data_IF_947968473350
#
_entry.id   IF_947968473350
#
_cell.length_a   1.000
_cell.length_b   1.000
_cell.length_c   1.000
_cell.angle_alpha   90.00
_cell.angle_beta   90.00
_cell.angle_gamma   90.00
#
_symmetry.space_group_name_H-M   'P 1'
#
loop_
_entity.id
_entity.type
_entity.pdbx_description
1 polymer ?
#
# COMPACT_ATOMS: atom_id res chain seq x y z
N UNK A 1 -0.84 4.44 27.24
CA UNK A 1 0.20 3.16 27.73
C UNK A 1 0.76 3.83 26.75
N UNK A 2 2.03 3.58 27.04
CA UNK A 2 3.45 4.10 26.23
C UNK A 2 3.76 2.94 25.13
N UNK A 3 3.31 3.46 24.01
CA UNK A 3 4.20 2.41 23.05
C UNK A 3 5.76 2.18 22.70
N UNK A 4 6.28 1.55 23.24
CA UNK A 4 7.42 1.18 23.14
C UNK A 4 7.78 1.50 21.40
N UNK A 5 8.77 1.57 21.35
CA UNK A 5 9.42 1.83 19.76
C UNK A 5 10.07 0.78 19.11
N UNK A 6 10.07 0.31 18.18
CA UNK A 6 11.01 -0.76 17.84
C UNK A 6 12.39 -0.42 17.50
N UNK A 7 13.10 -0.79 18.21
CA UNK A 7 14.84 -0.90 18.96
C UNK A 7 15.30 -1.22 17.13
N UNK A 8 14.88 -1.98 16.59
CA UNK A 8 15.71 -2.64 15.43
C UNK A 8 15.41 -1.57 14.57
N UNK A 9 14.88 -0.48 14.35
CA UNK A 9 14.50 0.30 13.14
C UNK A 9 14.52 2.29 13.93
N UNK A 10 14.92 2.01 15.64
CA UNK A 10 14.76 3.30 15.70
C UNK A 10 13.16 4.10 16.32
N UNK A 11 12.19 3.34 16.17
CA UNK A 11 10.60 3.87 15.83
C UNK A 11 10.44 4.03 14.24
N UNK A 12 11.09 4.07 13.30
CA UNK A 12 10.99 4.83 11.89
C UNK A 12 10.21 3.56 11.26
N UNK A 13 10.44 2.11 11.56
CA UNK A 13 9.45 1.45 10.71
C UNK A 13 10.70 0.72 9.74
N UNK A 14 11.41 1.66 9.19
CA UNK A 14 12.21 1.23 7.77
C UNK A 14 13.64 1.00 7.88
N UNK A 15 14.38 0.01 7.79
CA UNK A 15 15.81 -0.32 7.60
C UNK A 15 16.29 0.16 5.95
N UNK A 16 17.86 0.77 5.66
CA UNK A 16 18.42 0.31 4.59
C UNK A 16 19.29 -0.37 4.84
N UNK A 17 18.78 -1.23 3.35
CA UNK A 17 19.49 -2.59 3.17
C UNK A 17 20.09 -2.90 2.17
N UNK A 18 21.30 -3.49 1.66
CA UNK A 18 22.06 -4.06 0.46
C UNK A 18 21.18 -4.30 -0.57
N UNK A 19 20.57 -3.22 -1.50
CA UNK A 19 20.60 -3.94 -2.67
C UNK A 19 20.98 -5.10 -3.30
N UNK A 20 19.81 -6.34 -3.30
CA UNK A 20 20.49 -7.49 -3.57
C UNK A 20 20.38 -7.88 -5.20
N UNK A 21 20.04 -6.86 -5.69
CA UNK A 21 20.45 -6.88 -7.57
C UNK A 21 21.55 -6.97 -7.68
N UNK A 22 22.19 -5.28 -6.91
CA UNK A 22 23.34 -5.27 -7.52
C UNK A 22 24.41 -5.75 -6.14
N UNK A 23 23.89 -6.31 -5.32
CA UNK A 23 25.07 -6.67 -4.33
C UNK A 23 25.85 -5.51 -3.61
N UNK A 24 24.59 -4.58 -3.25
CA UNK A 24 25.62 -3.42 -2.70
C UNK A 24 26.59 -2.29 -4.13
N UNK A 25 26.95 -2.87 -5.37
CA UNK A 25 27.52 -2.10 -5.51
C UNK A 25 27.00 -0.97 -7.13
N UNK A 26 25.46 -0.95 -6.47
CA UNK A 26 24.86 0.39 -7.33
C UNK A 26 24.94 -0.03 -8.68
N UNK A 27 25.59 -1.21 -9.01
CA UNK A 27 25.48 -1.16 -10.80
C UNK A 27 25.40 -2.60 -11.08
N UNK A 28 24.77 -2.98 -12.29
CA UNK A 28 24.93 -4.04 -12.97
C UNK A 28 25.52 -4.55 -14.31
N UNK A 29 26.17 -5.25 -14.64
CA UNK A 29 27.15 -5.52 -15.70
C UNK A 29 27.37 -4.00 -16.17
N UNK A 30 28.20 -3.15 -15.27
CA UNK A 30 27.95 -1.73 -15.97
C UNK A 30 27.49 -0.79 -15.93
N UNK A 31 26.39 -1.12 -16.16
CA UNK A 31 24.75 0.06 -16.18
C UNK A 31 24.30 0.35 -14.45
N UNK A 32 23.77 1.45 -14.20
CA UNK A 32 23.28 1.45 -13.19
C UNK A 32 22.01 0.60 -12.65
N UNK A 33 22.10 0.42 -11.25
CA UNK A 33 20.96 -0.72 -11.22
C UNK A 33 19.51 0.39 -10.80
N UNK A 34 18.84 -0.02 -11.40
CA UNK A 34 17.29 0.59 -11.56
C UNK A 34 16.97 0.29 -10.22
N UNK A 35 17.17 -0.55 -9.48
CA UNK A 35 16.44 -1.08 -7.99
C UNK A 35 16.89 -0.39 -6.91
N UNK A 36 17.89 0.51 -7.03
CA UNK A 36 18.98 1.40 -5.99
C UNK A 36 19.23 2.68 -6.44
N UNK A 37 18.78 2.95 -7.72
CA UNK A 37 19.28 3.99 -8.54
C UNK A 37 20.62 4.36 -8.22
N UNK A 38 21.44 3.60 -8.42
CA UNK A 38 23.14 3.72 -7.94
C UNK A 38 24.10 3.87 -6.85
N UNK A 39 22.91 3.59 -5.94
CA UNK A 39 22.83 4.14 -4.15
C UNK A 39 23.37 2.41 -3.73
N UNK A 40 23.33 1.54 -4.23
CA UNK A 40 23.39 0.26 -3.54
C UNK A 40 23.44 -0.18 -2.62
N UNK A 41 21.71 0.28 -2.07
CA UNK A 41 21.42 0.12 -0.74
C UNK A 41 19.79 0.61 -1.22
N UNK A 42 18.36 -0.16 -0.28
CA UNK A 42 17.10 0.22 -0.88
C UNK A 42 16.30 0.31 0.48
N UNK A 43 15.67 1.16 0.67
CA UNK A 43 14.56 1.47 2.02
C UNK A 43 13.89 0.03 1.97
N UNK A 44 13.73 -0.61 2.91
CA UNK A 44 12.70 -1.77 3.21
C UNK A 44 11.85 -1.75 4.64
N UNK A 45 10.83 -2.14 4.90
CA UNK A 45 9.82 -2.13 5.22
C UNK A 45 10.93 -3.03 7.05
N UNK A 46 10.80 -2.40 8.51
CA UNK A 46 11.75 -3.30 9.09
C UNK A 46 11.35 -4.66 9.48
N UNK A 47 11.97 -5.34 9.40
CA UNK A 47 11.60 -6.68 9.62
C UNK A 47 10.98 -7.38 11.21
N UNK A 48 11.56 -6.64 11.76
CA UNK A 48 11.28 -6.78 13.21
C UNK A 48 9.72 -6.15 14.00
N UNK A 49 9.50 -5.18 13.33
CA UNK A 49 7.82 -4.47 13.36
C UNK A 49 7.54 -4.55 12.12
N UNK A 50 7.61 -5.17 11.19
CA UNK A 50 6.97 -5.44 9.79
C UNK A 50 6.45 -3.41 9.01
N UNK A 51 6.89 -2.89 9.46
CA UNK A 51 7.11 -1.62 9.15
C UNK A 51 6.65 -0.72 9.97
N UNK A 52 5.47 -0.98 11.11
CA UNK A 52 5.17 -0.32 11.78
C UNK A 52 5.68 0.71 12.86
N UNK A 53 7.18 0.27 13.17
CA UNK A 53 7.91 1.17 13.83
C UNK A 53 7.41 1.09 15.76
N UNK A 54 6.85 -0.12 15.92
CA UNK A 54 6.62 -0.22 17.09
C UNK A 54 6.56 -1.63 17.60
N UNK A 55 7.27 -2.12 18.83
CA UNK A 55 7.16 -3.03 18.92
C UNK A 55 6.37 -3.94 20.22
N UNK A 56 5.32 -3.16 20.01
CA UNK A 56 4.01 -3.69 20.79
C UNK A 56 3.50 -4.34 19.66
N UNK A 57 2.57 -5.96 19.39
CA UNK A 57 1.94 -6.49 18.89
C UNK A 57 0.72 -5.97 18.49
N UNK A 58 -0.02 -4.55 19.05
CA UNK A 58 -1.01 -4.11 19.09
C UNK A 58 -1.22 -3.24 17.87
N UNK A 59 -2.21 -4.48 17.02
CA UNK A 59 -2.64 -4.05 15.85
C UNK A 59 -1.68 -3.85 14.67
N UNK A 60 -1.12 -5.00 14.03
CA UNK A 60 -1.06 -5.00 12.11
C UNK A 60 -1.12 -3.89 11.54
N UNK A 61 -1.18 -3.27 11.40
CA UNK A 61 -2.10 -2.43 10.24
C UNK A 61 -2.21 -2.99 9.21
N UNK A 62 -3.93 -3.59 8.66
CA UNK A 62 -4.15 -4.46 8.50
C UNK A 62 -4.10 -3.48 7.27
N UNK A 63 -3.59 -3.44 6.16
CA UNK A 63 -3.51 -2.99 4.73
C UNK A 63 -4.63 -3.55 3.89
N UNK A 64 -5.80 -3.51 4.61
CA UNK A 64 -7.35 -3.85 3.82
C UNK A 64 -6.40 -4.01 2.27
N UNK A 65 -6.67 -5.12 1.17
CA UNK A 65 -6.57 -4.98 -0.07
C UNK A 65 -8.02 -5.35 -0.70
N UNK A 66 -8.31 -4.47 -1.30
CA UNK A 66 -9.29 -4.52 -1.86
C UNK A 66 -9.41 -5.34 -3.54
N UNK A 67 -10.04 -6.11 -4.15
CA UNK A 67 -10.42 -6.25 -5.56
C UNK A 67 -11.55 -5.39 -5.89
N UNK A 68 -10.87 -4.47 -6.91
CA UNK A 68 -12.48 -3.59 -7.55
C UNK A 68 -13.24 -4.07 -8.79
N UNK A 69 -13.97 -4.20 -9.20
CA UNK A 69 -14.90 -4.19 -10.15
C UNK A 69 -15.74 -3.28 -10.91
N UNK A 70 -16.31 -3.74 -11.84
CA UNK A 70 -17.74 -2.38 -12.30
C UNK A 70 -18.35 -2.70 -11.31
N UNK A 71 -19.91 -1.88 -11.57
CA UNK A 71 -21.03 -1.75 -11.11
C UNK A 71 -21.66 -2.91 -12.25
N UNK A 72 -23.02 -3.54 -12.05
CA UNK A 72 -23.74 -3.79 -13.10
C UNK A 72 -24.03 -3.02 -14.00
N UNK A 73 -24.36 -1.92 -13.73
CA UNK A 73 -24.54 -0.62 -14.74
C UNK A 73 -24.20 0.01 -14.88
N UNK A 74 -22.92 -0.18 -15.12
CA UNK A 74 -21.58 0.82 -15.06
C UNK A 74 -21.24 2.25 -14.66
N UNK A 75 -21.87 2.26 -13.83
CA UNK A 75 -21.77 3.80 -13.29
C UNK A 75 -20.90 4.02 -11.81
N UNK A 76 -20.33 2.83 -11.45
CA UNK A 76 -19.90 2.58 -10.30
C UNK A 76 -18.08 1.65 -10.31
N UNK A 77 -17.30 2.15 -9.26
CA UNK A 77 -16.73 1.14 -9.33
C UNK A 77 -16.85 0.35 -7.88
N UNK A 78 -17.08 -0.44 -7.65
CA UNK A 78 -17.65 -1.73 -5.97
C UNK A 78 -16.03 -2.39 -5.65
N UNK A 79 -16.06 -2.83 -4.47
CA UNK A 79 -15.63 -3.92 -4.40
C UNK A 79 -15.73 -5.11 -4.12
N UNK A 80 -15.19 -6.00 -3.49
CA UNK A 80 -15.79 -7.46 -3.67
C UNK A 80 -16.95 -7.65 -2.74
N UNK A 81 -17.15 -7.15 -2.23
CA UNK A 81 -18.98 -7.45 -1.52
C UNK A 81 -19.84 -6.77 -2.15
N UNK A 82 -19.60 -5.75 -2.99
CA UNK A 82 -20.17 -5.07 -4.23
C UNK A 82 -20.68 -3.54 -3.54
N UNK A 83 -19.85 -3.03 -2.12
CA UNK A 83 -20.08 -1.73 -1.79
C UNK A 83 -19.39 -0.88 -2.81
N UNK A 84 -19.88 0.44 -2.74
CA UNK A 84 -19.46 1.38 -4.22
C UNK A 84 -18.35 2.02 -2.95
N UNK A 85 -16.95 2.08 -4.28
CA UNK A 85 -15.83 2.62 -3.80
C UNK A 85 -15.61 4.12 -4.61
N UNK A 86 -16.15 4.30 -5.33
CA UNK A 86 -16.22 5.49 -6.42
C UNK A 86 -17.10 5.46 -7.36
N UNK A 87 -18.13 6.82 -7.98
CA UNK A 87 -18.88 6.75 -9.09
C UNK A 87 -18.36 7.72 -10.03
N UNK A 88 -19.09 7.40 -11.19
CA UNK A 88 -18.27 8.12 -12.10
C UNK A 88 -19.17 9.32 -12.46
N UNK A 89 -18.76 10.38 -12.80
CA UNK A 89 -18.89 12.25 -13.19
C UNK A 89 -20.86 11.35 -14.03
N UNK A 90 -21.90 12.05 -13.45
CA UNK A 90 -23.35 12.11 -14.15
C UNK A 90 -22.65 12.17 -15.85
N UNK A 91 -23.85 11.34 -16.40
CA UNK A 91 -23.79 11.20 -17.82
C UNK A 91 -22.63 10.61 -18.44
N UNK A 92 -22.15 9.89 -17.14
CA UNK A 92 -21.02 8.80 -17.70
C UNK A 92 -21.01 6.79 -17.52
N UNK A 93 -21.25 6.97 -17.81
CA UNK A 93 -21.12 5.27 -17.56
C UNK A 93 -20.02 3.87 -18.65
N UNK A 94 -19.34 3.47 -17.91
CA UNK A 94 -18.52 2.47 -18.81
C UNK A 94 -19.05 1.43 -18.80
N UNK A 95 -18.84 0.50 -20.20
CA UNK A 95 -19.91 -0.53 -20.92
C UNK A 95 -18.78 -1.61 -20.59
N UNK A 96 -18.04 -2.96 -19.70
CA UNK A 96 -17.75 -3.93 -19.60
C UNK A 96 -17.88 -4.48 -20.91
N UNK A 97 -16.62 -4.25 -21.62
CA UNK A 97 -17.18 -5.76 -22.98
C UNK A 97 -17.73 -7.24 -23.03
N UNK A 98 -18.53 -7.94 -23.74
CA UNK A 98 -18.59 -9.20 -23.18
C UNK A 98 -17.95 -9.79 -22.19
N UNK A 99 -16.77 -9.75 -22.84
CA UNK A 99 -15.93 -10.54 -22.36
C UNK A 99 -15.21 -10.32 -21.00
N UNK A 100 -16.29 -9.19 -20.66
CA UNK A 100 -15.23 -8.59 -19.13
C UNK A 100 -16.63 -8.68 -17.92
N UNK A 101 -17.08 -9.02 -18.25
CA UNK A 101 -18.97 -9.38 -17.32
C UNK A 101 -18.38 -10.31 -16.12
N UNK A 102 -17.70 -9.25 -15.00
CA UNK A 102 -16.95 -9.81 -13.89
C UNK A 102 -15.87 -10.11 -13.86
N UNK A 103 -15.09 -9.68 -14.92
CA UNK A 103 -13.28 -9.42 -14.38
C UNK A 103 -13.26 -8.33 -13.49
N UNK A 104 -12.25 -8.42 -12.73
CA UNK A 104 -11.85 -7.44 -11.45
C UNK A 104 -10.82 -6.52 -12.72
N UNK A 105 -10.71 -5.22 -11.84
CA UNK A 105 -10.30 -4.09 -12.22
C UNK A 105 -8.67 -4.36 -12.34
N UNK A 106 -8.22 -4.09 -13.29
CA UNK A 106 -6.41 -4.57 -12.96
C UNK A 106 -5.94 -3.83 -11.86
N UNK A 107 -4.97 -4.03 -11.01
CA UNK A 107 -4.70 -3.60 -9.56
C UNK A 107 -5.64 -3.88 -8.29
N UNK A 108 -5.09 -3.56 -7.45
CA UNK A 108 -5.89 -3.51 -6.17
C UNK A 108 -5.79 -2.20 -5.63
N UNK A 109 -6.65 -2.14 -4.44
CA UNK A 109 -6.74 -0.84 -3.34
C UNK A 109 -6.13 -1.32 -1.83
N UNK A 110 -5.20 -0.37 -1.90
CA UNK A 110 -4.20 -0.71 -0.77
C UNK A 110 -5.07 0.57 0.47
N UNK A 111 -5.58 0.13 1.57
CA UNK A 111 -6.01 1.37 2.54
C UNK A 111 -5.39 0.62 3.61
N UNK A 112 -4.75 2.55 4.13
CA UNK A 112 -4.26 2.40 4.87
C UNK A 112 -4.75 3.17 6.31
N UNK A 113 -5.45 2.90 7.32
CA UNK A 113 -5.82 3.62 8.21
C UNK A 113 -4.44 4.58 9.32
N UNK A 114 -4.57 5.72 9.07
CA UNK A 114 -4.22 6.95 9.58
C UNK A 114 -4.61 7.55 10.91
N UNK A 115 -3.70 7.48 11.95
CA UNK A 115 -4.61 8.74 12.84
C UNK A 115 -4.25 9.92 12.56
N UNK A 116 -4.86 10.83 12.75
CA UNK A 116 -5.43 12.50 12.38
C UNK A 116 -5.48 12.99 13.62
N UNK A 117 -5.75 12.43 14.95
CA UNK A 117 -6.77 13.26 15.68
C UNK A 117 -6.28 12.63 17.11
N UNK A 118 -5.41 13.08 18.07
CA UNK A 118 -4.76 12.65 19.29
C UNK A 118 -5.50 13.30 20.69
N UNK A 119 -6.00 12.55 21.40
CA UNK A 119 -6.27 13.07 23.05
C UNK A 119 -4.83 13.47 23.43
N UNK A 120 -5.34 14.09 24.83
CA UNK A 120 -4.34 14.64 25.99
C UNK A 120 -3.31 13.32 26.18
N UNK A 121 -3.89 12.10 26.02
CA UNK A 121 -2.84 11.01 26.62
C UNK A 121 -2.55 10.60 25.37
N UNK A 122 -2.23 10.93 24.55
CA UNK A 122 -1.69 10.32 22.92
C UNK A 122 -2.43 9.22 22.12
N UNK A 123 -3.46 8.96 22.58
CA UNK A 123 -4.62 7.87 22.22
C UNK A 123 -5.24 8.83 20.65
N UNK A 124 -5.30 7.71 19.66
CA UNK A 124 -5.88 7.78 18.87
C UNK A 124 -7.39 8.68 18.82
N UNK A 125 -7.83 9.57 18.85
CA UNK A 125 -9.61 9.78 18.64
C UNK A 125 -10.21 9.73 17.03
N UNK A 126 -9.07 9.72 16.14
CA UNK A 126 -9.90 10.10 14.84
C UNK A 126 -8.99 9.19 13.85
N UNK A 127 -9.70 8.15 13.02
CA UNK A 127 -8.62 7.89 12.45
C UNK A 127 -9.45 8.35 10.58
N UNK A 128 -8.52 8.70 9.68
CA UNK A 128 -9.18 8.62 8.53
C UNK A 128 -8.45 7.26 7.56
N UNK A 129 -9.28 7.02 6.64
CA UNK A 129 -8.65 5.66 5.58
C UNK A 129 -8.06 6.57 4.95
N UNK A 130 -6.87 6.45 4.04
CA UNK A 130 -6.08 6.36 2.47
C UNK A 130 -6.36 5.24 1.56
N UNK A 131 -6.86 5.17 0.73
CA UNK A 131 -6.65 4.35 -0.29
C UNK A 131 -5.99 4.61 -1.64
N UNK A 132 -5.33 4.09 -1.68
CA UNK A 132 -4.31 3.80 -2.92
C UNK A 132 -4.26 2.59 -3.92
N UNK A 133 -4.78 3.17 -5.10
CA UNK A 133 -5.05 1.90 -5.94
C UNK A 133 -3.50 1.70 -6.78
N UNK A 134 -3.33 0.37 -6.72
CA UNK A 134 -1.82 -0.33 -6.92
C UNK A 134 -1.88 -1.46 -7.85
N UNK A 135 -1.21 -0.69 -9.20
CA UNK A 135 -1.00 -2.01 -10.01
C UNK A 135 0.22 -3.12 -10.18
N UNK A 136 -0.07 -4.01 -10.42
CA UNK A 136 1.06 -4.80 -10.58
C UNK A 136 1.76 -4.27 -11.72
N UNK A 137 3.36 -4.39 -11.12
CA UNK A 137 4.57 -3.74 -11.69
C UNK A 137 4.21 -5.07 -13.14
N UNK A 138 4.00 -3.80 -14.54
CA UNK A 138 4.04 -4.81 -15.60
C UNK A 138 5.26 -5.51 -15.96
N UNK A 139 5.14 -6.99 -15.93
CA UNK A 139 6.23 -7.74 -16.41
C UNK A 139 5.64 -7.93 -17.96
N UNK A 140 6.36 -6.73 -18.40
CA UNK A 140 6.92 -6.14 -20.36
C UNK A 140 8.20 -7.49 -20.26
#
# INVERSE_FOLDING_TARGET
MMKKECQSCGGTGKMLVECSSCHGAGTVNGKDCKKCYTQGQVVVACSACHGSGSSDEDEKSTSLVLSLQLSDDGKAIVDDQGNEVAIFREGFSVRPSKEAKGNKLPGHMVCTKECVAWDENGNCVQYVTSCTWEFPPFDF
#
